data_IF_355417885227
#
_entry.id   IF_355417885227
#
_cell.length_a   1.000
_cell.length_b   1.000
_cell.length_c   1.000
_cell.angle_alpha   90.00
_cell.angle_beta   90.00
_cell.angle_gamma   90.00
#
_symmetry.space_group_name_H-M   'P 1'
#
loop_
_entity.id
_entity.type
_entity.pdbx_description
1 polymer ?
#
# COMPACT_ATOMS: atom_id res chain seq x y z
N UNK A 1 10.67 -16.97 28.25
CA UNK A 1 10.92 -17.94 26.83
C UNK A 1 10.26 -16.02 25.93
N UNK A 2 11.00 -15.19 25.85
CA UNK A 2 10.30 -14.00 25.36
C UNK A 2 9.77 -14.09 23.86
N UNK A 3 8.44 -14.27 23.76
CA UNK A 3 7.78 -14.03 22.64
C UNK A 3 8.30 -12.90 21.48
N UNK A 4 8.83 -13.21 20.54
CA UNK A 4 8.88 -12.22 19.54
C UNK A 4 8.17 -11.58 18.69
N UNK A 5 7.39 -10.19 19.13
CA UNK A 5 5.88 -10.21 18.66
C UNK A 5 5.74 -9.69 16.95
N UNK A 6 7.00 -9.63 16.11
CA UNK A 6 6.80 -9.47 15.18
C UNK A 6 8.16 -9.73 14.57
N UNK A 7 8.31 -9.87 13.12
CA UNK A 7 9.15 -9.83 11.91
C UNK A 7 9.44 -9.06 11.33
N UNK A 8 10.34 -9.28 10.49
CA UNK A 8 11.24 -7.79 9.83
C UNK A 8 11.79 -8.42 8.49
N UNK A 9 10.87 -8.26 7.30
CA UNK A 9 11.19 -8.47 5.87
C UNK A 9 11.49 -7.26 5.03
N UNK A 10 12.34 -7.52 4.00
CA UNK A 10 13.15 -6.42 2.85
C UNK A 10 12.74 -6.65 1.59
N UNK A 11 12.24 -5.72 1.07
CA UNK A 11 11.56 -5.62 -0.37
C UNK A 11 12.21 -4.81 -1.04
N UNK A 12 13.05 -4.34 -2.60
CA UNK A 12 13.35 -3.48 -2.94
C UNK A 12 12.60 -2.37 -3.39
N UNK A 13 12.67 -1.42 -2.88
CA UNK A 13 11.89 -0.23 -3.48
C UNK A 13 11.89 -0.15 -4.85
N UNK A 14 10.44 0.34 -5.09
CA UNK A 14 10.17 -0.14 -6.28
C UNK A 14 10.32 1.39 -7.42
N UNK A 15 10.97 2.82 -6.59
CA UNK A 15 10.97 3.87 -7.41
C UNK A 15 11.54 4.46 -6.61
N UNK A 16 13.19 4.89 -7.00
CA UNK A 16 14.20 6.03 -6.25
C UNK A 16 13.30 7.17 -6.85
N UNK A 17 14.22 8.05 -5.91
CA UNK A 17 13.58 9.79 -6.27
C UNK A 17 14.62 10.16 -7.00
N UNK A 18 13.75 11.16 -7.67
CA UNK A 18 14.23 11.44 -9.74
C UNK A 18 14.70 10.53 -10.35
N UNK A 19 14.11 9.10 -10.10
CA UNK A 19 14.07 7.88 -11.48
C UNK A 19 13.44 8.00 -12.56
N UNK A 20 13.55 8.07 -13.58
CA UNK A 20 12.98 8.16 -14.84
C UNK A 20 11.20 7.42 -14.86
N UNK A 21 10.10 7.76 -15.13
CA UNK A 21 9.25 7.16 -15.37
C UNK A 21 9.31 5.19 -15.75
N UNK A 22 9.95 5.08 -17.04
CA UNK A 22 10.31 4.04 -17.52
C UNK A 22 11.27 3.00 -16.63
N UNK A 23 12.11 3.71 -16.11
CA UNK A 23 13.08 2.70 -15.19
C UNK A 23 12.26 2.05 -13.81
N UNK A 24 11.05 3.45 -13.32
CA UNK A 24 10.36 3.20 -12.44
C UNK A 24 9.60 2.07 -12.34
N UNK A 25 9.10 1.71 -13.58
CA UNK A 25 8.12 0.64 -14.25
C UNK A 25 8.85 -1.12 -13.85
N UNK A 26 9.89 -0.72 -14.25
CA UNK A 26 10.88 -2.50 -13.95
C UNK A 26 11.66 -2.10 -12.93
N UNK A 27 11.87 -1.25 -11.91
CA UNK A 27 11.51 -1.33 -10.51
C UNK A 27 10.63 -1.79 -9.67
N UNK A 28 9.40 -1.42 -9.95
CA UNK A 28 8.35 -1.82 -9.44
C UNK A 28 7.59 -3.42 -9.85
N UNK A 29 8.59 -3.53 -11.31
CA UNK A 29 8.04 -4.97 -11.57
C UNK A 29 9.02 -5.85 -10.93
N UNK A 30 9.85 -5.57 -10.67
CA UNK A 30 11.08 -6.16 -9.85
C UNK A 30 10.45 -6.44 -8.01
N UNK A 31 10.14 -5.11 -7.83
CA UNK A 31 9.64 -5.38 -6.15
C UNK A 31 8.31 -6.30 -6.33
N UNK A 32 7.57 -6.08 -7.24
CA UNK A 32 6.26 -6.90 -7.39
C UNK A 32 6.80 -8.76 -6.84
N UNK A 33 7.97 -9.06 -8.14
CA UNK A 33 8.50 -10.33 -7.81
C UNK A 33 8.78 -10.77 -6.26
N UNK A 34 9.57 -9.65 -5.68
CA UNK A 34 9.87 -10.18 -4.03
C UNK A 34 8.45 -10.29 -3.52
N UNK A 35 7.67 -9.24 -3.51
CA UNK A 35 6.42 -8.96 -3.10
C UNK A 35 5.85 -10.05 -2.80
N UNK A 36 5.48 -10.76 -4.11
CA UNK A 36 4.14 -11.95 -4.04
C UNK A 36 4.52 -12.75 -3.22
N UNK A 37 5.83 -13.70 -3.56
CA UNK A 37 6.21 -15.14 -2.96
C UNK A 37 6.33 -14.68 -1.03
N UNK A 38 6.57 -13.28 -0.72
CA UNK A 38 6.40 -13.22 0.55
C UNK A 38 5.08 -13.25 1.11
N UNK A 39 4.00 -12.51 0.38
CA UNK A 39 2.55 -12.33 1.23
C UNK A 39 2.20 -13.66 0.87
N UNK A 40 2.29 -14.54 0.02
CA UNK A 40 1.77 -16.06 -0.37
C UNK A 40 2.10 -16.89 0.74
N UNK A 41 3.89 -16.48 1.46
CA UNK A 41 4.24 -17.43 2.23
C UNK A 41 3.19 -16.78 3.72
N UNK A 42 3.36 -15.41 4.20
CA UNK A 42 3.04 -15.13 5.10
C UNK A 42 1.30 -15.03 5.43
N UNK A 43 0.74 -14.89 4.13
CA UNK A 43 -0.49 -15.02 4.16
C UNK A 43 -1.67 -13.73 5.22
N UNK A 44 -1.15 -12.71 5.01
CA UNK A 44 -1.35 -11.62 6.36
C UNK A 44 -3.27 -11.59 6.14
N UNK A 45 -3.55 -11.36 7.44
CA UNK A 45 -5.11 -11.20 7.36
C UNK A 45 -5.15 -9.76 7.38
N UNK A 46 -4.29 -8.84 7.25
CA UNK A 46 -4.73 -7.64 6.91
C UNK A 46 -3.52 -6.83 6.19
N UNK A 47 -3.12 -6.02 5.81
CA UNK A 47 -2.22 -5.02 5.37
C UNK A 47 -3.13 -3.37 5.56
N UNK A 48 -2.42 -2.99 6.00
CA UNK A 48 -1.98 -1.53 6.87
C UNK A 48 -0.83 -1.16 6.02
N UNK A 49 -0.67 -0.11 5.41
CA UNK A 49 0.27 0.48 4.63
C UNK A 49 -0.21 1.95 4.52
N UNK A 50 0.88 2.97 4.19
CA UNK A 50 1.02 4.13 3.85
C UNK A 50 1.83 4.36 2.85
N UNK A 51 2.15 5.34 1.75
CA UNK A 51 2.88 5.45 0.80
C UNK A 51 4.89 5.24 1.90
N UNK A 52 5.88 4.95 0.49
CA UNK A 52 5.48 5.31 -1.10
C UNK A 52 5.40 4.20 -1.61
N UNK A 53 5.78 4.30 -3.19
CA UNK A 53 5.35 3.86 -4.26
C UNK A 53 5.52 2.41 -4.05
N UNK A 54 6.24 1.20 -3.08
CA UNK A 54 6.82 0.19 -2.44
C UNK A 54 5.25 -0.52 -1.79
N UNK A 55 4.74 0.21 -1.24
CA UNK A 55 3.08 -0.17 -0.78
C UNK A 55 2.12 -0.66 -1.84
N UNK A 56 2.18 0.01 -3.28
CA UNK A 56 1.65 -0.97 -4.70
C UNK A 56 1.82 -2.18 -5.02
N UNK A 57 2.88 -2.84 -5.39
CA UNK A 57 3.05 -4.04 -5.41
C UNK A 57 2.91 -5.20 -4.03
N UNK A 58 3.18 -4.84 -2.91
CA UNK A 58 2.62 -5.36 -1.48
C UNK A 58 0.99 -5.47 -1.48
N UNK A 59 0.22 -4.38 -1.85
CA UNK A 59 -1.04 -4.56 -2.03
C UNK A 59 -1.70 -5.19 -3.21
N UNK A 60 -0.57 -5.48 -4.20
CA UNK A 60 -1.18 -6.45 -5.52
C UNK A 60 -1.10 -7.61 -5.27
N UNK A 61 0.18 -8.04 -4.28
CA UNK A 61 0.52 -9.18 -3.98
C UNK A 61 -0.76 -9.82 -3.12
N UNK A 62 -1.03 -9.02 -2.14
CA UNK A 62 -2.39 -9.58 -1.04
C UNK A 62 -3.79 -9.51 -1.83
N UNK A 63 -3.78 -8.81 -2.88
CA UNK A 63 -5.26 -8.32 -3.69
C UNK A 63 -5.05 -9.78 -4.68
N UNK A 64 -3.95 -10.62 -5.23
CA UNK A 64 -3.59 -11.83 -5.89
C UNK A 64 -4.21 -12.92 -5.01
N UNK A 65 -3.51 -12.93 -3.62
CA UNK A 65 -4.03 -13.87 -2.88
C UNK A 65 -5.63 -13.72 -2.50
N UNK A 66 -5.97 -13.02 -2.36
CA UNK A 66 -7.43 -12.84 -2.40
C UNK A 66 -8.57 -13.55 -3.55
N UNK A 67 -7.99 -12.75 -4.78
CA UNK A 67 -8.23 -12.93 -6.40
C UNK A 67 -8.37 -14.56 -6.40
N UNK A 68 -7.32 -15.01 -5.79
CA UNK A 68 -7.36 -16.65 -5.69
C UNK A 68 -7.86 -17.67 -4.91
N UNK A 69 -8.34 -16.72 -4.17
CA UNK A 69 -9.27 -17.80 -3.23
C UNK A 69 -8.61 -18.53 -1.74
N UNK A 70 -7.26 -17.59 -1.94
CA UNK A 70 -6.56 -18.27 -0.72
C UNK A 70 -6.81 -18.20 0.46
N UNK A 71 -6.64 -16.57 1.04
CA UNK A 71 -6.84 -16.18 1.65
C UNK A 71 -7.86 -14.24 1.49
N UNK A 72 -8.85 -14.47 2.50
CA UNK A 72 -9.00 -13.24 2.46
C UNK A 72 -8.67 -12.10 3.36
N UNK A 73 -7.19 -10.98 2.64
CA UNK A 73 -6.67 -9.89 3.44
C UNK A 73 -7.86 -8.93 3.18
N UNK A 74 -7.80 -7.93 4.29
CA UNK A 74 -8.04 -6.50 4.09
C UNK A 74 -7.29 -5.53 4.11
N UNK A 75 -7.33 -4.94 3.28
CA UNK A 75 -5.81 -3.75 2.16
C UNK A 75 -6.66 -2.59 3.26
N UNK A 76 -6.04 -1.87 3.70
CA UNK A 76 -5.82 -0.82 4.46
C UNK A 76 -4.84 0.18 3.95
N UNK A 77 -4.82 1.66 3.47
CA UNK A 77 -4.36 2.57 3.05
C UNK A 77 -4.54 3.63 3.78
N UNK A 78 -3.66 4.43 3.89
CA UNK A 78 -3.24 5.99 5.03
C UNK A 78 -2.74 6.63 4.15
N UNK A 79 -3.52 7.60 3.48
CA UNK A 79 -2.75 8.60 2.75
C UNK A 79 -1.60 9.60 3.73
N UNK A 80 -0.48 10.00 3.35
CA UNK A 80 0.48 11.05 3.77
C UNK A 80 -0.26 12.17 4.22
N UNK A 81 0.19 12.49 5.37
CA UNK A 81 -0.03 13.70 5.77
C UNK A 81 0.31 15.16 5.16
N UNK A 82 1.51 14.90 4.64
CA UNK A 82 1.97 15.82 3.44
C UNK A 82 1.06 16.47 2.27
N UNK A 83 -0.12 14.98 2.18
CA UNK A 83 -0.63 15.57 0.89
C UNK A 83 -1.88 16.26 1.01
N UNK A 84 -2.19 17.74 1.10
CA UNK A 84 -3.58 18.08 1.59
C UNK A 84 -4.32 18.34 0.38
N UNK A 85 -3.95 18.75 -1.01
CA UNK A 85 -4.87 19.27 -2.07
C UNK A 85 -5.35 18.02 -2.73
N UNK A 86 -3.88 17.34 -2.88
CA UNK A 86 -3.79 16.04 -4.28
C UNK A 86 -3.81 14.70 -3.60
N UNK A 87 -4.09 13.75 -3.84
CA UNK A 87 -3.61 12.31 -3.18
C UNK A 87 -2.23 11.78 -3.88
N UNK A 88 -1.35 11.19 -3.61
CA UNK A 88 -0.61 10.76 -3.92
C UNK A 88 -0.42 9.79 -5.37
N UNK A 89 0.14 9.60 -5.58
CA UNK A 89 0.12 8.56 -7.42
C UNK A 89 -0.12 7.25 -6.59
N UNK A 90 0.23 6.30 -5.00
CA UNK A 90 0.49 5.18 -5.09
C UNK A 90 -1.24 5.08 -4.07
N UNK A 91 -1.80 6.50 -3.41
CA UNK A 91 -2.78 6.78 -2.97
C UNK A 91 -4.02 6.31 -3.84
N UNK A 92 -3.34 7.08 -5.45
CA UNK A 92 -4.48 7.05 -6.09
C UNK A 92 -5.13 5.81 -6.84
N UNK A 93 -3.47 5.42 -7.26
CA UNK A 93 -4.00 3.55 -7.62
C UNK A 93 -4.42 3.17 -6.53
N UNK A 94 -4.42 2.91 -5.37
CA UNK A 94 -4.77 2.33 -3.98
C UNK A 94 -5.93 2.95 -4.01
N UNK A 95 -6.81 3.62 -4.28
CA UNK A 95 -7.90 4.29 -4.08
C UNK A 95 -9.06 3.16 -3.95
N UNK A 96 -9.00 2.78 -5.32
CA UNK A 96 -10.15 1.95 -6.16
C UNK A 96 -9.73 0.29 -5.32
N UNK A 97 -8.18 0.00 -5.15
CA UNK A 97 -7.80 -0.95 -4.50
C UNK A 97 -8.12 -1.42 -3.58
N UNK A 98 -7.88 -0.50 -2.32
CA UNK A 98 -8.31 -0.44 -1.18
C UNK A 98 -9.61 -0.77 -0.11
N UNK A 99 -9.42 -1.58 0.76
CA UNK A 99 -10.86 -1.83 1.51
C UNK A 99 -11.47 -0.31 1.91
N UNK A 100 -10.30 -0.20 2.96
CA UNK A 100 -10.08 1.15 3.54
C UNK A 100 -9.30 1.93 2.95
N UNK A 101 -10.38 3.18 2.93
CA UNK A 101 -8.53 4.18 2.21
C UNK A 101 -8.84 5.57 3.22
N UNK A 102 -7.92 5.80 4.00
CA UNK A 102 -7.86 7.35 4.66
C UNK A 102 -7.19 8.28 4.42
N UNK A 103 -8.18 9.44 5.01
CA UNK A 103 -7.48 10.50 4.41
C UNK A 103 -6.91 11.42 5.86
N UNK A 104 -6.26 12.61 5.57
CA UNK A 104 -5.68 13.18 6.95
C UNK A 104 -6.82 15.22 6.75
N UNK A 105 -6.84 14.94 5.79
CA UNK A 105 -7.43 16.18 4.86
C UNK A 105 -9.10 16.66 4.79
N UNK A 106 -9.79 17.37 5.29
CA UNK A 106 -11.30 17.55 4.99
C UNK A 106 -11.81 17.64 3.42
N UNK A 107 -10.99 18.49 2.83
CA UNK A 107 -10.65 18.89 1.62
C UNK A 107 -10.56 17.35 0.57
N UNK A 108 -9.78 16.44 0.77
CA UNK A 108 -9.41 15.22 0.26
C UNK A 108 -10.68 14.47 -0.05
N UNK A 109 -11.01 14.55 1.29
CA UNK A 109 -12.53 13.41 1.46
C UNK A 109 -13.71 14.29 0.71
N UNK A 110 -13.51 15.26 0.61
CA UNK A 110 -14.79 15.85 -0.51
C UNK A 110 -14.57 15.81 -1.90
N UNK A 111 -13.51 15.96 -2.15
CA UNK A 111 -12.72 14.88 -3.99
C UNK A 111 -12.79 13.91 -3.76
N UNK A 112 -12.61 13.24 -3.05
CA UNK A 112 -12.62 11.52 -2.82
C UNK A 112 -13.79 10.51 -1.84
N UNK A 113 -14.94 11.18 -2.38
CA UNK A 113 -16.02 10.23 -1.36
C UNK A 113 -15.58 9.13 -0.74
N UNK A 114 -15.20 8.15 -1.61
CA UNK A 114 -14.63 6.74 -0.95
C UNK A 114 -13.71 6.80 0.30
N UNK A 115 -13.15 8.08 0.41
CA UNK A 115 -12.31 8.07 1.59
C UNK A 115 -13.09 8.53 2.88
N UNK A 116 -12.33 8.16 3.55
CA UNK A 116 -12.88 8.50 5.17
C UNK A 116 -11.90 9.43 5.49
N UNK A 117 -12.25 10.48 6.38
CA UNK A 117 -11.20 11.80 7.12
C UNK A 117 -11.58 10.66 7.91
N UNK A 118 -10.61 11.21 9.26
CA UNK A 118 -10.11 10.96 10.59
C UNK A 118 -9.15 11.71 10.94
N UNK A 119 -8.89 12.93 10.37
CA UNK A 119 -7.87 14.02 10.88
C UNK A 119 -6.26 13.64 11.31
N UNK A 120 -5.94 13.69 12.23
CA UNK A 120 -4.15 13.50 12.36
C UNK A 120 -4.20 12.43 12.62
N UNK A 121 -3.42 11.04 12.19
CA UNK A 121 -3.38 9.61 12.48
C UNK A 121 -1.81 9.52 12.63
N UNK A 122 -1.22 10.51 12.11
CA UNK A 122 0.58 10.09 12.48
C UNK A 122 1.21 11.51 12.19
#
# INVERSE_FOLDING_TARGET
MVRNWYTVHWIPRSREVGQSWTSSVVSTIYSLLYSVPLVFQLKPGVVLCNGPGTCVPLCISALMLRILGMKKVLIIYIESICRVETLSLSGKILYNLSDYFFVQWSALQKKYPKAIYLGRLV
#
